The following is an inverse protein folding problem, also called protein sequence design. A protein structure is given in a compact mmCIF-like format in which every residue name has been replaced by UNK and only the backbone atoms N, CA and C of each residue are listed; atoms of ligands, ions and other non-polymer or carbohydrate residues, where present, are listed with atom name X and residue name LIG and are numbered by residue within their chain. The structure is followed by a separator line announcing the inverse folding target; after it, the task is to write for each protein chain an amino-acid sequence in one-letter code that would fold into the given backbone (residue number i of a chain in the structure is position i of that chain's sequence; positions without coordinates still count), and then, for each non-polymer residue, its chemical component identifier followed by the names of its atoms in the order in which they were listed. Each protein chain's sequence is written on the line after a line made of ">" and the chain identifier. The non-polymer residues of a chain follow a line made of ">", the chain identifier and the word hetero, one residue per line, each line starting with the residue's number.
data_IF_048273961982
#
_entry.id   IF_048273961982
#
_cell.length_a   1.000
_cell.length_b   1.000
_cell.length_c   1.000
_cell.angle_alpha   90.00
_cell.angle_beta   90.00
_cell.angle_gamma   90.00
#
_symmetry.space_group_name_H-M   'P 1'
#
loop_
_entity.id
_entity.type
_entity.pdbx_description
1 polymer ?
#
# COMPACT_ATOMS: atom_id res chain seq x y z
N UNK A 1 10.76 -24.65 15.46
CA UNK A 1 9.86 -24.01 15.91
C UNK A 1 8.68 -23.27 15.07
N UNK A 2 7.31 -24.61 14.93
CA UNK A 2 6.25 -24.73 14.12
C UNK A 2 5.91 -22.99 14.40
N UNK A 3 6.09 -22.39 12.96
CA UNK A 3 5.21 -21.35 13.19
C UNK A 3 3.80 -21.08 13.39
N UNK A 4 3.43 -20.68 14.68
CA UNK A 4 1.62 -20.72 14.56
C UNK A 4 1.21 -19.47 13.82
N UNK A 5 1.20 -20.38 12.45
CA UNK A 5 0.34 -19.26 11.56
C UNK A 5 -1.20 -19.47 11.71
N UNK A 6 -1.85 -18.90 12.24
CA UNK A 6 -3.18 -18.86 12.38
C UNK A 6 -3.78 -19.07 10.86
N UNK A 7 -4.52 -20.45 11.31
CA UNK A 7 -4.78 -21.62 9.73
C UNK A 7 -6.82 -20.53 10.24
N UNK A 8 -6.67 -20.10 9.42
CA UNK A 8 -8.64 -19.70 9.20
C UNK A 8 -9.27 -20.79 8.28
N UNK A 9 -10.38 -21.21 9.09
CA UNK A 9 -11.45 -22.51 8.84
C UNK A 9 -11.52 -22.29 7.27
N UNK A 10 -11.93 -23.17 6.95
CA UNK A 10 -12.22 -23.05 5.12
C UNK A 10 -13.48 -22.74 4.97
N UNK A 11 -14.53 -22.40 6.29
CA UNK A 11 -15.55 -22.20 6.21
C UNK A 11 -15.70 -20.59 6.62
N UNK A 12 -14.69 -19.83 7.44
CA UNK A 12 -14.15 -18.25 7.55
C UNK A 12 -13.96 -17.86 6.46
N UNK A 13 -12.96 -18.74 5.78
CA UNK A 13 -12.18 -18.07 4.11
C UNK A 13 -13.58 -17.86 3.52
N UNK A 14 -14.32 -18.90 3.15
CA UNK A 14 -16.00 -18.77 2.63
C UNK A 14 -16.38 -17.60 3.24
N UNK A 15 -17.03 -17.73 4.21
CA UNK A 15 -17.54 -16.60 4.70
C UNK A 15 -16.59 -15.11 3.90
N UNK A 16 -15.39 -15.03 4.35
CA UNK A 16 -15.26 -13.63 4.66
C UNK A 16 -14.77 -13.08 2.28
N UNK A 17 -14.65 -13.93 1.70
CA UNK A 17 -14.65 -13.92 0.35
C UNK A 17 -16.16 -13.49 -0.35
N UNK A 18 -17.38 -14.17 0.17
CA UNK A 18 -18.74 -14.26 -0.10
C UNK A 18 -19.13 -12.47 0.49
N UNK A 19 -18.32 -12.23 1.65
CA UNK A 19 -18.79 -10.85 2.39
C UNK A 19 -17.62 -9.35 1.19
N UNK A 20 -16.55 -9.94 0.80
CA UNK A 20 -16.02 -9.23 -0.12
C UNK A 20 -16.49 -9.16 -1.41
N UNK A 21 -17.32 -10.13 -1.99
CA UNK A 21 -18.12 -9.90 -3.45
C UNK A 21 -19.66 -9.71 -3.14
N UNK A 22 -20.01 -9.09 -1.79
CA UNK A 22 -21.40 -8.63 -1.56
C UNK A 22 -21.51 -7.14 -1.65
N UNK A 23 -22.07 -6.88 -2.93
CA UNK A 23 -22.43 -5.62 -3.35
C UNK A 23 -23.70 -4.47 -2.83
N UNK A 24 -24.02 -5.55 -1.86
CA UNK A 24 -25.12 -4.53 -0.99
C UNK A 24 -24.51 -4.40 0.45
N UNK A 25 -23.58 -4.87 0.69
CA UNK A 25 -22.27 -4.29 1.80
C UNK A 25 -21.09 -3.01 1.73
N UNK A 26 -20.76 -2.29 1.20
CA UNK A 26 -19.74 -1.86 0.65
C UNK A 26 -18.55 -2.11 1.72
N UNK A 27 -18.76 -1.44 2.91
CA UNK A 27 -18.19 -1.10 4.35
C UNK A 27 -17.35 -2.56 4.42
N UNK A 28 -18.60 -3.69 4.41
CA UNK A 28 -18.40 -5.00 4.58
C UNK A 28 -17.12 -5.71 3.48
N UNK A 29 -17.55 -5.27 2.68
CA UNK A 29 -16.83 -5.70 1.27
C UNK A 29 -14.89 -5.03 1.73
N UNK A 30 -14.74 -3.79 2.18
CA UNK A 30 -13.63 -3.21 2.32
C UNK A 30 -12.98 -3.78 3.46
N UNK A 31 -14.04 -4.45 4.42
CA UNK A 31 -13.28 -5.41 5.67
C UNK A 31 -12.94 -6.42 5.17
N UNK A 32 -13.63 -7.05 4.52
CA UNK A 32 -13.35 -8.51 3.85
C UNK A 32 -11.88 -8.60 2.83
N UNK A 33 -11.46 -7.28 2.43
CA UNK A 33 -10.62 -7.07 1.67
C UNK A 33 -9.39 -7.38 2.45
N UNK A 34 -9.35 -6.36 3.48
CA UNK A 34 -8.34 -6.32 4.68
C UNK A 34 -8.17 -7.54 5.41
N UNK A 35 -9.11 -8.79 5.56
CA UNK A 35 -9.04 -9.81 6.08
C UNK A 35 -8.10 -10.47 5.46
N UNK A 36 -8.71 -10.82 4.23
CA UNK A 36 -8.03 -11.75 2.83
C UNK A 36 -6.60 -11.32 2.48
N UNK A 37 -6.12 -10.14 2.68
CA UNK A 37 -4.73 -9.83 2.09
C UNK A 37 -3.55 -11.04 3.35
N UNK A 38 -4.39 -11.18 4.28
CA UNK A 38 -3.22 -12.03 5.71
C UNK A 38 -3.11 -13.22 4.83
N UNK A 39 -4.37 -13.76 4.47
CA UNK A 39 -4.66 -15.67 3.89
C UNK A 39 -3.67 -15.84 2.74
N UNK A 40 -3.48 -17.10 2.44
CA UNK A 40 -3.08 -18.37 1.50
C UNK A 40 -3.91 -18.55 0.36
N UNK A 41 -3.35 -19.02 -0.51
CA UNK A 41 -4.48 -19.87 -1.35
C UNK A 41 -5.74 -19.69 -2.61
N UNK A 42 -6.01 -20.23 -2.90
CA UNK A 42 -6.96 -20.13 -4.29
C UNK A 42 -7.91 -19.02 -4.19
N UNK A 43 -8.53 -19.82 -3.41
CA UNK A 43 -10.08 -18.70 -3.07
C UNK A 43 -10.24 -17.69 -2.33
N UNK A 44 -9.59 -17.38 -1.55
CA UNK A 44 -8.80 -15.79 -1.30
C UNK A 44 -8.69 -14.81 -2.65
N UNK A 45 -7.71 -15.41 -3.23
CA UNK A 45 -6.71 -14.89 -4.26
C UNK A 45 -7.85 -14.51 -5.56
N UNK A 46 -8.62 -15.49 -5.87
CA UNK A 46 -9.71 -15.74 -6.79
C UNK A 46 -10.58 -14.42 -6.40
N UNK A 47 -11.30 -14.29 -5.16
CA UNK A 47 -12.27 -13.43 -4.51
C UNK A 47 -11.43 -12.17 -4.66
N UNK A 48 -10.33 -12.02 -4.11
CA UNK A 48 -9.49 -10.53 -4.25
C UNK A 48 -9.51 -10.21 -5.87
N UNK A 49 -9.07 -10.57 -6.98
CA UNK A 49 -8.98 -10.64 -8.42
C UNK A 49 -10.01 -10.50 -9.17
N UNK A 50 -11.53 -10.59 -8.75
CA UNK A 50 -12.37 -10.35 -8.97
C UNK A 50 -12.82 -9.52 -8.28
N UNK A 51 -12.76 -8.70 -7.40
CA UNK A 51 -13.04 -7.68 -6.40
C UNK A 51 -12.07 -5.97 -7.38
N UNK A 52 -11.09 -6.18 -8.09
CA UNK A 52 -10.12 -5.41 -8.61
C UNK A 52 -10.80 -4.95 -9.57
N UNK A 53 -12.02 -5.47 -10.43
CA UNK A 53 -12.79 -4.90 -10.95
C UNK A 53 -14.45 -4.64 -10.75
N UNK A 54 -14.63 -4.80 -9.27
CA UNK A 54 -15.82 -4.06 -8.73
C UNK A 54 -16.15 -2.55 -9.14
N UNK A 55 -17.68 -2.29 -9.60
CA UNK A 55 -17.95 -0.68 -10.29
C UNK A 55 -17.57 0.32 -8.91
N UNK A 56 -16.93 -0.02 -7.36
CA UNK A 56 -16.27 0.87 -6.68
C UNK A 56 -14.89 0.87 -6.84
N UNK A 57 -14.21 1.77 -7.59
CA UNK A 57 -13.10 2.93 -7.45
C UNK A 57 -12.20 2.54 -6.69
N UNK A 58 -12.81 2.39 -5.29
CA UNK A 58 -12.25 2.44 -3.85
C UNK A 58 -11.94 1.14 -3.38
N UNK A 59 -12.70 -0.21 -3.48
CA UNK A 59 -12.91 -1.40 -3.44
C UNK A 59 -11.69 -2.42 -4.67
N UNK A 60 -12.28 -1.78 -5.86
CA UNK A 60 -11.16 -2.18 -6.97
C UNK A 60 -9.75 -2.14 -6.40
N UNK A 61 -9.11 -0.55 -6.33
CA UNK A 61 -8.22 -0.26 -5.60
C UNK A 61 -7.64 -0.89 -4.43
N UNK A 62 -8.25 -1.05 -2.91
CA UNK A 62 -8.12 -2.08 -1.82
C UNK A 62 -7.85 -3.43 -2.23
N UNK A 63 -8.75 -3.92 -3.78
CA UNK A 63 -8.72 -5.73 -3.62
C UNK A 63 -7.23 -5.95 -4.45
N UNK A 64 -6.73 -5.01 -5.72
CA UNK A 64 -5.33 -5.02 -6.00
C UNK A 64 -4.45 -4.47 -4.94
N UNK A 65 -4.30 -3.92 -3.80
CA UNK A 65 -3.31 -3.46 -2.83
C UNK A 65 -3.47 -4.83 -2.43
N UNK A 66 -4.27 -5.34 -1.54
CA UNK A 66 -4.54 -6.92 -0.74
C UNK A 66 -3.87 -7.80 -1.55
N UNK A 67 -3.97 -7.93 -2.93
CA UNK A 67 -3.19 -9.27 -3.74
C UNK A 67 -1.85 -8.80 -3.79
N UNK A 68 -1.54 -7.38 -4.05
CA UNK A 68 -0.50 -7.07 -3.60
C UNK A 68 1.14 -7.63 -2.45
N UNK A 69 -0.24 -7.12 -1.53
CA UNK A 69 0.60 -7.86 -0.31
C UNK A 69 0.48 -9.25 0.07
N UNK A 70 -0.13 -10.24 -0.34
CA UNK A 70 -0.55 -11.24 -0.41
C UNK A 70 0.99 -12.23 -1.33
N UNK A 71 1.49 -11.56 -1.98
CA UNK A 71 3.02 -11.49 -2.62
C UNK A 71 2.61 -13.11 -3.40
N UNK A 72 1.34 -13.15 -3.87
CA UNK A 72 1.07 -14.32 -4.71
C UNK A 72 1.04 -14.41 -6.04
N UNK A 73 2.09 -14.61 -6.81
CA UNK A 73 2.36 -15.09 -7.90
C UNK A 73 1.19 -15.15 -9.34
N UNK A 74 0.62 -16.18 -8.85
CA UNK A 74 -0.46 -16.83 -9.21
C UNK A 74 -1.92 -15.81 -9.59
N UNK A 75 -1.70 -14.63 -9.16
CA UNK A 75 -2.57 -13.14 -9.19
C UNK A 75 -2.15 -12.72 -10.27
N UNK A 76 -0.61 -12.50 -10.61
CA UNK A 76 -0.61 -11.62 -11.90
C UNK A 76 -0.95 -11.58 -13.26
N UNK A 77 -1.48 -12.90 -13.64
CA UNK A 77 -2.27 -12.53 -14.83
C UNK A 77 -3.59 -11.10 -14.56
N UNK A 78 -4.41 -11.89 -13.39
CA UNK A 78 -5.45 -10.74 -13.06
C UNK A 78 -5.19 -9.19 -12.90
N UNK A 79 -3.74 -8.54 -12.53
CA UNK A 79 -3.13 -7.65 -12.23
C UNK A 79 -2.96 -7.09 -13.71
N UNK A 80 -2.36 -8.17 -14.48
CA UNK A 80 -1.60 -7.67 -15.98
C UNK A 80 -2.95 -7.05 -16.74
N UNK A 81 -4.27 -7.76 -16.36
CA UNK A 81 -5.52 -7.47 -17.22
C UNK A 81 -5.83 -6.12 -16.59
N UNK A 82 -6.11 -5.51 -15.28
CA UNK A 82 -6.66 -4.37 -14.45
C UNK A 82 -5.10 -3.46 -15.17
N UNK A 83 -4.01 -3.53 -15.16
CA UNK A 83 -3.32 -2.78 -15.50
C UNK A 83 -2.94 -2.17 -16.75
N UNK A 84 -3.18 -3.30 -17.74
CA UNK A 84 -3.81 -2.67 -19.27
C UNK A 84 -4.98 -2.46 -19.36
N UNK A 85 -5.70 -2.43 -19.25
CA UNK A 85 -7.28 -1.74 -19.06
C UNK A 85 -7.82 -0.24 -18.72
N UNK A 86 -7.20 0.22 -19.98
CA UNK A 86 -7.43 2.05 -20.25
C UNK A 86 -9.36 2.25 -19.59
N UNK A 87 -10.21 1.83 -19.53
CA UNK A 87 -11.35 2.02 -19.57
C UNK A 87 -11.38 1.91 -18.31
N UNK A 88 -10.40 1.34 -17.05
CA UNK A 88 -10.56 1.38 -15.51
C UNK A 88 -10.10 3.15 -15.11
N UNK A 89 -10.81 3.25 -13.80
CA UNK A 89 -10.12 4.44 -13.41
C UNK A 89 -8.60 4.17 -13.08
N UNK A 90 -7.75 5.44 -13.33
CA UNK A 90 -6.19 5.25 -12.77
C UNK A 90 -5.83 5.13 -11.21
N UNK A 91 -6.49 4.82 -10.48
CA UNK A 91 -6.37 4.71 -9.19
C UNK A 91 -6.37 3.35 -8.98
N UNK A 92 -6.73 2.40 -9.75
CA UNK A 92 -7.16 0.94 -9.92
C UNK A 92 -5.80 0.21 -10.73
N UNK A 93 -5.20 1.11 -11.37
CA UNK A 93 -4.26 0.70 -12.72
C UNK A 93 -3.00 1.07 -11.85
N UNK A 94 -2.59 1.72 -11.37
CA UNK A 94 -2.04 2.66 -10.27
C UNK A 94 -1.15 1.31 -9.45
N UNK A 95 -2.35 0.68 -8.59
CA UNK A 95 -2.57 -0.08 -7.47
C UNK A 95 -2.29 -1.09 -7.91
N UNK A 96 -3.14 -1.69 -9.58
CA UNK A 96 -2.31 -3.28 -10.36
C UNK A 96 -0.67 -2.63 -10.44
N UNK A 97 -0.17 -2.03 -10.62
CA UNK A 97 1.29 -1.60 -11.15
C UNK A 97 2.14 -2.08 -9.91
N UNK A 98 1.09 -1.68 -8.83
CA UNK A 98 2.41 -1.72 -7.73
C UNK A 98 2.35 -2.79 -7.18
N UNK A 99 1.18 -3.66 -6.69
CA UNK A 99 0.79 -5.35 -6.31
C UNK A 99 1.72 -5.70 -7.37
N UNK A 100 2.23 -5.37 -8.42
CA UNK A 100 3.01 -6.26 -9.54
C UNK A 100 4.66 -6.09 -8.89
N UNK A 101 4.46 -4.69 -8.72
CA UNK A 101 6.25 -4.58 -7.91
C UNK A 101 6.42 -5.01 -6.79
N UNK A 102 5.20 -5.33 -6.15
CA UNK A 102 4.87 -5.87 -4.38
C UNK A 102 5.26 -7.30 -4.81
N UNK A 103 4.79 -8.16 -5.55
CA UNK A 103 5.24 -9.37 -5.96
C UNK A 103 6.55 -10.00 -6.84
N UNK A 104 7.04 -8.53 -6.96
CA UNK A 104 8.43 -8.80 -7.75
C UNK A 104 9.30 -9.60 -8.85
N UNK A 105 8.11 -10.53 -9.31
CA UNK A 105 8.35 -11.37 -10.31
C UNK A 105 9.48 -10.62 -11.61
N UNK A 106 10.13 -11.40 -12.46
CA UNK A 106 10.86 -10.48 -13.35
C UNK A 106 9.86 -11.19 -14.80
N UNK A 107 9.12 -11.98 -14.69
CA UNK A 107 7.90 -11.62 -16.31
C UNK A 107 7.32 -10.52 -16.60
N UNK A 108 6.93 -9.65 -15.45
CA UNK A 108 6.24 -8.60 -15.28
C UNK A 108 6.63 -7.29 -15.87
N UNK A 109 8.16 -7.40 -15.71
CA UNK A 109 8.76 -6.47 -16.41
C UNK A 109 8.86 -6.16 -17.95
N UNK A 110 8.67 -6.57 -18.60
CA UNK A 110 8.49 -5.97 -20.05
C UNK A 110 7.23 -4.98 -20.07
N UNK A 111 6.11 -5.58 -19.60
CA UNK A 111 5.17 -4.92 -19.32
C UNK A 111 4.78 -3.88 -18.72
N UNK A 112 5.56 -3.65 -17.48
CA UNK A 112 5.84 -2.27 -17.05
C UNK A 112 6.72 -1.41 -17.45
N UNK A 113 7.82 -1.79 -18.14
CA UNK A 113 8.48 -0.72 -19.02
C UNK A 113 7.41 -0.17 -20.64
N UNK A 114 7.02 -1.28 -21.21
CA UNK A 114 5.62 -0.78 -22.12
C UNK A 114 5.06 0.13 -21.89
N UNK A 115 3.92 -0.45 -20.50
CA UNK A 115 3.22 0.48 -19.93
C UNK A 115 3.85 2.36 -19.42
N UNK A 116 5.27 2.02 -18.91
CA UNK A 116 6.14 3.11 -18.39
C UNK A 116 5.94 4.11 -19.74
N UNK A 117 6.30 3.27 -20.81
CA UNK A 117 6.50 3.92 -22.15
C UNK A 117 5.42 4.60 -23.32
N UNK A 118 4.08 4.33 -23.15
CA UNK A 118 2.48 4.21 -23.67
C UNK A 118 1.92 4.62 -23.06
N UNK A 119 2.09 4.55 -21.87
CA UNK A 119 0.57 5.25 -20.87
C UNK A 119 0.63 6.74 -20.93
N UNK A 120 -0.22 7.95 -20.49
CA UNK A 120 -0.20 9.16 -20.28
C UNK A 120 -1.02 9.49 -18.80
N UNK A 121 -0.83 8.22 -18.12
CA UNK A 121 -1.65 8.96 -16.68
C UNK A 121 -0.33 8.54 -15.78
N UNK A 122 -0.68 10.07 -15.37
CA UNK A 122 1.12 10.19 -14.49
C UNK A 122 1.25 9.41 -12.89
N UNK A 123 0.06 9.22 -12.55
CA UNK A 123 -0.18 8.00 -11.65
C UNK A 123 0.57 6.81 -12.07
N UNK A 124 0.22 5.85 -13.04
CA UNK A 124 0.33 4.70 -13.67
C UNK A 124 2.03 4.65 -13.86
N UNK A 125 2.25 5.51 -14.72
CA UNK A 125 3.50 6.24 -15.14
C UNK A 125 4.82 5.90 -13.92
N UNK A 126 4.32 7.16 -12.84
CA UNK A 126 5.46 7.11 -11.83
C UNK A 126 4.98 5.47 -10.95
N UNK A 127 4.48 5.05 -10.77
CA UNK A 127 4.15 3.72 -10.44
C UNK A 127 4.83 2.74 -11.03
N UNK A 128 4.82 2.60 -12.63
CA UNK A 128 6.03 1.28 -12.68
C UNK A 128 7.00 1.90 -13.20
N UNK A 129 7.41 3.13 -12.67
CA UNK A 129 9.29 3.48 -12.44
C UNK A 129 9.21 2.72 -11.13
N UNK A 130 8.31 3.07 -10.26
CA UNK A 130 8.83 2.64 -8.54
C UNK A 130 8.64 0.93 -8.72
N UNK A 131 7.40 0.45 -9.11
CA UNK A 131 7.58 -1.46 -9.34
C UNK A 131 8.66 -1.45 -9.86
N UNK A 132 9.45 -1.22 -11.33
CA UNK A 132 10.25 -1.49 -11.90
C UNK A 132 11.47 -1.62 -10.84
N UNK A 133 11.90 -0.14 -10.48
CA UNK A 133 13.07 -0.21 -9.69
C UNK A 133 13.21 -1.00 -8.58
N UNK A 134 12.11 -1.36 -7.64
CA UNK A 134 11.68 -2.40 -6.49
C UNK A 134 11.94 -3.44 -7.09
N UNK A 135 12.08 -4.11 -7.84
CA UNK A 135 12.04 -5.88 -8.64
C UNK A 135 13.31 -6.03 -8.93
N UNK A 136 14.16 -4.62 -8.97
CA UNK A 136 15.64 -5.04 -9.10
C UNK A 136 16.28 -4.31 -7.87
N UNK A 137 15.88 -3.46 -6.90
CA UNK A 137 16.50 -3.62 -5.63
C UNK A 137 16.09 -5.15 -4.95
N UNK A 138 15.09 -5.75 -4.62
CA UNK A 138 15.37 -6.92 -4.45
C UNK A 138 15.78 -8.07 -4.70
N UNK A 139 16.46 -7.67 -5.78
CA UNK A 139 17.34 -9.07 -6.80
C UNK A 139 18.57 -8.69 -5.86
N UNK A 140 18.84 -7.16 -5.77
CA UNK A 140 19.97 -6.69 -5.15
C UNK A 140 20.06 -7.55 -3.64
N UNK A 141 19.13 -7.14 -3.33
CA UNK A 141 19.18 -7.44 -1.53
C UNK A 141 19.46 -8.83 -1.39
N UNK A 142 18.11 -9.67 -2.44
CA UNK A 142 18.69 -11.36 -2.25
C UNK A 142 19.54 -11.75 -2.76
N UNK A 143 20.90 -11.32 -3.57
CA UNK A 143 22.28 -11.60 -3.92
C UNK A 143 23.06 -11.00 -2.75
N UNK A 144 23.22 -10.07 -1.79
CA UNK A 144 23.49 -9.09 -1.12
C UNK A 144 23.29 -8.93 0.39
N UNK A 145 22.54 -10.09 0.80
CA UNK A 145 23.03 -10.61 3.02
C UNK A 145 21.81 -9.79 3.28
N UNK A 146 21.10 -10.58 3.93
CA UNK A 146 19.88 -9.84 4.59
C UNK A 146 20.07 -9.55 5.74
N UNK A 147 20.55 -7.89 5.36
CA UNK A 147 20.63 -6.55 6.52
C UNK A 147 19.35 -6.29 7.18
N UNK A 148 18.98 -7.28 8.31
CA UNK A 148 18.10 -6.93 9.57
C UNK A 148 16.43 -6.16 8.50
N UNK A 149 16.04 -7.00 8.52
CA UNK A 149 14.08 -6.62 7.64
C UNK A 149 13.86 -6.81 9.84
N UNK A 150 14.53 -7.21 10.71
CA UNK A 150 13.55 -7.84 11.95
C UNK A 150 13.47 -6.42 12.92
N UNK A 151 13.46 -5.03 12.36
CA UNK A 151 12.90 -3.90 12.90
C UNK A 151 11.83 -2.69 12.20
N UNK A 152 11.19 -3.63 11.05
CA UNK A 152 10.59 -2.93 10.24
C UNK A 152 8.90 -2.98 11.58
N UNK A 153 8.93 -1.61 11.90
CA UNK A 153 7.93 -1.27 12.88
C UNK A 153 6.22 -1.73 12.00
N UNK A 154 6.69 -1.51 10.29
CA UNK A 154 5.25 -1.90 9.43
C UNK A 154 5.41 -2.99 8.88
N UNK A 155 4.36 -3.81 8.84
CA UNK A 155 3.99 -5.02 8.30
C UNK A 155 3.72 -5.08 7.07
N UNK A 156 3.88 -4.01 6.09
CA UNK A 156 3.34 -3.78 4.78
C UNK A 156 4.64 -3.75 3.74
N UNK A 157 3.90 -4.82 2.59
CA UNK A 157 5.29 -4.52 1.59
C UNK A 157 5.17 -3.18 0.69
N UNK A 158 6.45 -2.09 1.34
CA UNK A 158 6.02 -0.76 0.37
C UNK A 158 6.27 -0.98 -1.14
N UNK A 159 6.08 0.15 -1.71
CA UNK A 159 6.75 0.69 -3.03
C UNK A 159 7.74 0.79 -3.62
N UNK A 160 8.36 1.49 -1.91
CA UNK A 160 10.05 1.69 -2.13
C UNK A 160 10.59 1.09 -0.99
N UNK A 161 11.88 0.42 -1.37
CA UNK A 161 12.48 0.06 0.36
C UNK A 161 12.77 1.39 0.79
N UNK A 162 13.27 1.70 1.64
CA UNK A 162 13.37 2.62 2.90
C UNK A 162 14.70 2.86 3.11
N UNK A 163 15.31 4.08 2.29
CA UNK A 163 16.21 4.64 2.34
C UNK A 163 17.30 4.17 3.60
N UNK A 164 18.58 3.75 3.76
CA UNK A 164 19.62 3.17 4.50
C UNK A 164 19.53 4.29 5.82
N UNK A 165 19.31 4.14 6.67
CA UNK A 165 19.67 4.40 7.79
C UNK A 165 20.79 5.34 8.26
N UNK A 166 21.72 5.90 7.46
CA UNK A 166 22.57 7.09 7.80
C UNK A 166 22.44 7.79 7.43
N UNK A 167 21.28 8.14 6.57
CA UNK A 167 20.83 9.61 6.68
C UNK A 167 20.15 10.30 7.37
N UNK A 168 20.72 11.49 8.13
CA UNK A 168 20.08 12.22 8.58
C UNK A 168 18.60 12.82 8.25
N UNK A 169 17.39 12.95 9.29
CA UNK A 169 16.36 13.50 9.65
C UNK A 169 16.40 14.56 8.32
N UNK A 170 17.74 15.62 8.62
CA UNK A 170 17.71 16.40 7.32
C UNK A 170 17.56 16.68 6.37
N UNK A 171 18.57 15.49 5.88
CA UNK A 171 18.84 15.00 4.46
C UNK A 171 17.53 14.14 4.04
N UNK A 172 16.95 12.94 4.94
CA UNK A 172 15.87 12.45 4.25
C UNK A 172 14.50 13.13 3.70
N UNK A 173 14.35 14.96 4.74
CA UNK A 173 13.73 16.10 4.32
C UNK A 173 13.93 16.58 3.32
N UNK A 174 14.76 16.96 2.96
CA UNK A 174 15.68 17.35 1.60
C UNK A 174 15.79 16.99 0.45
N UNK A 175 15.68 15.53 0.91
CA UNK A 175 15.22 14.47 -0.50
C UNK A 175 13.83 14.26 -0.76
N UNK A 176 13.39 13.98 -0.11
CA UNK A 176 11.46 13.82 0.19
C UNK A 176 10.73 15.40 -0.07
N UNK A 177 10.92 16.11 0.20
CA UNK A 177 10.40 17.89 -0.39
C UNK A 177 11.49 18.39 -1.65
N UNK A 178 12.49 17.97 -2.00
CA UNK A 178 12.54 18.12 -3.61
C UNK A 178 12.33 17.83 -4.54
N UNK A 179 11.38 18.96 -5.81
CA UNK A 179 10.32 18.37 -6.91
C UNK A 179 11.81 18.29 -7.74
N UNK A 180 12.94 18.15 -8.27
CA UNK A 180 14.04 17.76 -9.04
C UNK A 180 14.15 16.06 -8.77
N UNK A 181 13.90 15.70 -7.41
CA UNK A 181 14.30 14.48 -7.25
C UNK A 181 13.38 13.32 -8.03
N UNK A 182 14.07 12.48 -8.04
CA UNK A 182 13.52 10.68 -8.98
C UNK A 182 12.77 10.21 -7.60
N UNK A 183 11.62 10.47 -7.85
CA UNK A 183 9.93 9.54 -7.27
C UNK A 183 10.69 8.67 -6.87
N UNK A 184 11.41 7.44 -6.84
CA UNK A 184 11.83 6.82 -6.29
C UNK A 184 12.60 6.93 -4.68
N UNK A 185 13.60 8.05 -5.02
CA UNK A 185 14.34 8.22 -3.86
C UNK A 185 13.53 9.42 -2.87
N UNK A 186 12.45 9.97 -3.81
CA UNK A 186 11.73 11.14 -2.53
C UNK A 186 10.63 9.38 -1.69
N UNK A 187 10.06 8.72 -2.22
CA UNK A 187 9.45 7.25 -1.70
C UNK A 187 10.10 6.53 -0.72
N UNK A 188 11.97 6.55 -0.89
CA UNK A 188 12.45 6.18 -0.32
C UNK A 188 12.91 6.57 1.21
N UNK A 189 12.74 7.97 0.90
CA UNK A 189 13.26 8.55 1.92
C UNK A 189 11.65 8.88 2.82
N UNK A 190 10.93 8.77 2.12
CA UNK A 190 9.15 8.91 2.74
C UNK A 190 9.17 7.69 3.71
N UNK A 191 9.60 6.23 3.12
CA UNK A 191 9.48 5.50 4.14
C UNK A 191 10.89 5.40 5.09
N UNK A 192 11.60 5.75 5.21
CA UNK A 192 12.66 5.99 5.95
C UNK A 192 12.09 6.59 7.05
N UNK A 193 11.65 7.80 6.98
CA UNK A 193 10.69 9.16 7.76
C UNK A 193 9.58 8.27 8.54
N UNK A 194 9.10 7.81 7.43
CA UNK A 194 7.69 7.27 8.07
C UNK A 194 8.08 5.58 9.37
N UNK A 195 9.32 5.09 8.91
CA UNK A 195 10.02 4.09 9.95
C UNK A 195 10.90 4.83 11.17
N UNK A 196 11.52 6.00 10.85
CA UNK A 196 11.59 6.32 12.51
C UNK A 196 11.14 7.25 13.29
N UNK A 197 9.51 7.72 12.59
CA UNK A 197 8.62 7.95 13.54
C UNK A 197 8.81 9.03 14.64
N UNK A 198 9.49 9.68 14.39
CA UNK A 198 9.53 11.06 15.37
C UNK A 198 8.51 12.18 14.99
N UNK A 199 8.16 13.01 15.72
CA UNK A 199 7.44 14.48 15.19
C UNK A 199 8.05 15.44 14.41
N UNK A 200 9.32 15.43 14.41
CA UNK A 200 9.89 16.20 13.23
C UNK A 200 9.45 15.12 11.97
N UNK A 201 9.66 14.34 12.28
CA UNK A 201 9.24 13.64 10.82
C UNK A 201 8.14 13.28 10.52
N UNK A 202 7.10 13.47 11.24
CA UNK A 202 5.77 13.31 10.74
C UNK A 202 5.16 14.88 10.36
N UNK A 203 5.93 16.30 10.69
CA UNK A 203 5.63 17.14 10.22
C UNK A 203 6.67 17.49 8.67
N UNK A 204 7.38 16.49 8.68
CA UNK A 204 8.04 16.76 6.63
C UNK A 204 6.90 15.78 5.93
N UNK A 205 6.53 14.64 6.44
CA UNK A 205 5.61 14.11 5.56
C UNK A 205 4.30 14.48 4.99
N UNK A 206 4.02 15.25 6.17
CA UNK A 206 2.26 16.21 5.63
C UNK A 206 2.46 17.20 5.18
N UNK A 207 4.04 17.98 4.80
CA UNK A 207 4.57 18.55 3.73
C UNK A 207 4.50 18.32 2.78
N UNK A 208 5.16 16.72 2.35
CA UNK A 208 5.16 16.44 0.84
C UNK A 208 4.26 15.69 0.66
N UNK A 209 2.76 15.49 1.34
CA UNK A 209 1.57 15.35 1.06
C UNK A 209 0.86 16.63 0.54
N UNK A 210 1.59 17.70 0.41
CA UNK A 210 1.48 19.39 -0.44
C UNK A 210 1.82 19.32 -2.00
N UNK A 211 2.69 17.79 -2.46
CA UNK A 211 3.96 18.02 -3.20
C UNK A 211 3.25 18.26 -4.84
N UNK A 212 4.24 18.53 -5.42
CA UNK A 212 3.55 18.45 -7.27
C UNK A 212 3.35 16.81 -7.62
N UNK A 213 4.03 16.06 -7.18
CA UNK A 213 3.74 14.85 -7.26
C UNK A 213 2.45 14.06 -7.84
N UNK A 214 1.77 13.73 -8.21
CA UNK A 214 -0.19 13.59 -8.03
C UNK A 214 0.00 11.83 -7.50
N UNK A 215 1.42 10.76 -7.33
CA UNK A 215 1.55 9.77 -6.61
C UNK A 215 1.57 10.02 -4.54
N UNK A 216 3.01 11.48 -4.63
CA UNK A 216 2.98 11.67 -3.52
C UNK A 216 1.72 12.46 -2.57
N UNK A 217 0.86 13.32 -3.14
CA UNK A 217 -0.49 13.51 -2.79
C UNK A 217 -1.44 12.88 -3.24
N UNK A 218 -1.68 11.33 -3.67
CA UNK A 218 -2.49 10.06 -3.33
C UNK A 218 -2.37 9.43 -2.17
N UNK A 219 -0.64 9.43 -2.13
CA UNK A 219 -0.46 8.82 -0.13
C UNK A 219 -0.73 9.73 1.04
N UNK A 220 -1.37 11.58 -0.09
CA UNK A 220 -2.49 12.04 1.32
C UNK A 220 -3.59 11.93 1.11
N UNK A 221 -4.41 12.45 1.97
CA UNK A 221 -5.65 11.90 2.24
C UNK A 221 -6.62 13.23 0.85
N UNK A 222 -7.01 12.36 -0.36
CA UNK A 222 -7.86 13.19 -1.26
C UNK A 222 -9.57 12.55 -0.58
N UNK A 223 -10.34 13.12 -0.95
CA UNK A 223 -11.65 12.67 -0.72
C UNK A 223 -11.90 11.49 -1.32
N UNK A 224 -12.26 10.68 -0.29
CA UNK A 224 -12.55 8.87 -1.14
C UNK A 224 -10.71 7.93 -0.79
N UNK A 225 -9.85 9.06 -0.62
CA UNK A 225 -8.46 7.70 -0.82
C UNK A 225 -7.74 7.40 0.42
N UNK A 226 -7.79 6.31 0.58
CA UNK A 226 -7.21 5.75 1.80
C UNK A 226 -5.35 6.53 1.98
N UNK A 227 -4.91 6.74 2.84
CA UNK A 227 -3.79 6.92 3.15
C UNK A 227 -2.78 5.97 3.20
N UNK A 228 -2.27 5.31 2.22
CA UNK A 228 -1.58 4.28 2.14
C UNK A 228 0.00 3.70 3.04
N UNK A 229 0.78 5.39 3.11
CA UNK A 229 1.82 5.55 4.16
C UNK A 229 1.45 5.08 5.53
N UNK A 230 0.12 5.34 5.71
CA UNK A 230 0.16 5.06 7.40
C UNK A 230 -0.74 3.94 7.73
N UNK A 231 -0.90 2.29 6.60
CA UNK A 231 -1.65 1.63 6.92
C UNK A 231 -1.13 0.61 8.00
N UNK A 232 -0.41 1.45 8.91
CA UNK A 232 -0.37 0.57 10.12
C UNK A 232 -0.46 1.97 11.25
N UNK A 233 -1.48 1.79 12.48
CA UNK A 233 -1.69 2.85 13.59
C UNK A 233 -1.01 3.80 13.84
N UNK A 234 -1.60 5.12 13.76
CA UNK A 234 -0.87 6.16 13.73
C UNK A 234 0.01 5.89 15.13
N UNK A 235 1.39 6.71 14.99
CA UNK A 235 1.60 6.89 16.75
C UNK A 235 0.73 8.16 17.41
N UNK A 236 0.57 8.17 18.64
CA UNK A 236 0.08 9.55 19.05
C UNK A 236 0.36 10.54 18.61
N UNK A 237 1.48 10.68 18.75
CA UNK A 237 1.90 12.43 17.98
C UNK A 237 1.15 12.54 16.66
N UNK A 238 1.26 11.50 15.90
CA UNK A 238 0.68 11.96 14.57
C UNK A 238 -0.99 12.28 15.16
N UNK A 239 -1.75 11.34 15.60
CA UNK A 239 -3.17 11.76 15.96
C UNK A 239 -2.74 13.14 16.97
N UNK A 240 -2.18 14.16 17.36
CA UNK A 240 -2.35 15.39 18.67
C UNK A 240 -1.95 15.97 17.97
N UNK A 241 -1.21 16.14 16.43
CA UNK A 241 -0.64 17.15 15.65
C UNK A 241 -1.97 17.27 14.51
N UNK A 242 -2.61 15.97 13.87
CA UNK A 242 -3.99 16.23 13.46
C UNK A 242 -5.22 16.48 13.88
N UNK A 243 -5.03 16.67 15.44
CA UNK A 243 -6.37 17.00 16.02
C UNK A 243 -6.48 19.06 16.21
N UNK A 244 -5.08 19.55 16.24
CA UNK A 244 -5.14 20.72 16.50
C UNK A 244 -5.71 22.19 15.57
N UNK A 245 -6.21 21.21 13.90
CA UNK A 245 -5.90 22.98 12.96
C UNK A 245 -7.21 22.60 12.36
N UNK A 246 -8.71 23.42 12.60
CA UNK A 246 -9.49 23.57 12.18
C UNK A 246 -9.62 23.60 10.72
N UNK A 247 -10.20 22.54 10.41
CA UNK A 247 -11.00 22.80 8.85
C UNK A 247 -11.81 21.13 8.46
N UNK A 248 -12.79 21.46 8.13
CA UNK A 248 -13.20 20.07 8.41
C UNK A 248 -13.51 18.77 7.74
N UNK A 249 -12.31 18.23 7.31
CA UNK A 249 -11.64 17.05 6.42
C UNK A 249 -11.31 16.15 7.29
N UNK A 250 -10.34 16.60 8.77
CA UNK A 250 -9.93 15.70 9.09
C UNK A 250 -11.18 14.60 9.93
N UNK A 251 -12.58 14.35 9.40
CA UNK A 251 -13.15 13.23 9.60
C UNK A 251 -12.46 12.10 8.79
N UNK A 252 -11.75 12.11 7.50
CA UNK A 252 -11.02 11.10 7.23
C UNK A 252 -10.04 10.26 8.29
N UNK A 253 -9.72 10.91 8.62
CA UNK A 253 -8.70 11.16 10.21
C UNK A 253 -9.22 10.45 11.19
N UNK A 254 -10.84 10.08 10.89
CA UNK A 254 -11.45 9.18 12.64
C UNK A 254 -11.73 7.85 11.80
N UNK A 255 -11.90 7.40 10.76
CA UNK A 255 -13.34 6.32 10.14
C UNK A 255 -12.05 5.19 10.16
N UNK A 256 -10.31 5.38 9.93
CA UNK A 256 -9.75 4.11 10.04
C UNK A 256 -8.15 4.46 11.03
N UNK A 257 -8.72 5.23 11.72
CA UNK A 257 -8.37 5.01 13.03
C UNK A 257 -8.66 3.62 13.83
N UNK A 258 -7.91 2.79 13.68
CA UNK A 258 -7.97 1.77 14.48
C UNK A 258 -9.28 0.42 14.43
N UNK A 259 -9.63 0.16 13.20
CA UNK A 259 -10.72 -1.12 13.31
C UNK A 259 -10.16 -2.34 14.03
N UNK A 260 -8.95 -2.12 13.71
CA UNK A 260 -8.12 -3.85 14.66
C UNK A 260 -6.70 -3.00 15.66
N UNK A 261 -6.88 -2.62 16.72
CA UNK A 261 -6.21 -2.67 17.88
C UNK A 261 -6.91 -3.94 18.45
N UNK A 262 -5.99 -4.90 17.60
CA UNK A 262 -6.46 -6.46 18.37
C UNK A 262 -6.32 -6.86 19.46
N UNK A 263 -6.21 -6.40 20.73
CA UNK A 263 -6.45 -6.75 22.26
C UNK A 263 -7.42 -6.58 22.84
N UNK A 264 -8.26 -6.00 22.26
CA UNK A 264 -9.41 -5.59 23.69
C UNK A 264 -10.59 -6.28 23.51
N UNK A 265 -10.91 -7.40 22.43
CA UNK A 265 -12.06 -7.85 21.78
C UNK A 265 -12.94 -9.36 23.35
N UNK A 266 -11.63 -9.22 24.00
CA UNK A 266 -11.93 -10.61 25.28
C UNK A 266 -11.62 -10.54 26.26
N UNK A 267 -11.74 -9.24 26.58
CA UNK A 267 -11.87 -8.70 28.27
C UNK A 267 -12.27 -7.74 28.53
N UNK A 268 -13.76 -7.63 28.70
CA UNK A 268 -14.43 -7.08 29.66
C UNK A 268 -16.26 -7.61 29.36
N UNK A 269 -16.27 -8.63 30.41
CA UNK A 269 -17.40 -8.86 31.35
C UNK A 269 -18.20 -7.73 31.76
#
# INVERSE_FOLDING_TARGET
>A
MESNKFECSPETVEFLCNRLLDQSQPIGALQGSFSLRNLSGDRPREALSRAMRDPSNLLAHEAAFAVGQMQDADAIPALEEVLKDKSLHPIVRHEAAEALGAIATTGVIALLESVWMEDSTVEVLETCELALRRIVDQKIVHKGYQASLKDLRFQSVDPALPASFDGSLDQLSEVLLNEEEEIYERYAALFALRNIGHDASVGVIIKALGAESALLRHEGPKEGSHLSIFNVSPSPSIYKHLWNNDDEDKKVAYVLGQLQNKENFFSIS
#
